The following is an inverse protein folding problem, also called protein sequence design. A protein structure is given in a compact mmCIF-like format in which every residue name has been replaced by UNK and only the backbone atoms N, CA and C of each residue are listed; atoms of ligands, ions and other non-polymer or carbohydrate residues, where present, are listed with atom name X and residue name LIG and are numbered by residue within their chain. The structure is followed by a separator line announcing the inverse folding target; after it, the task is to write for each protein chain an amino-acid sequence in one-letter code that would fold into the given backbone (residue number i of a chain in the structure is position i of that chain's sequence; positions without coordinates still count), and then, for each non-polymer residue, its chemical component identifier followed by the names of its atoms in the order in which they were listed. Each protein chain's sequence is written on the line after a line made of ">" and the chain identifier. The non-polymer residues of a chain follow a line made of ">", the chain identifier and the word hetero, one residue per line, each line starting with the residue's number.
data_IF_531560729909
#
_entry.id   IF_531560729909
#
_cell.length_a   1.000
_cell.length_b   1.000
_cell.length_c   1.000
_cell.angle_alpha   90.00
_cell.angle_beta   90.00
_cell.angle_gamma   90.00
#
_symmetry.space_group_name_H-M   'P 1'
#
loop_
_entity.id
_entity.type
_entity.pdbx_description
1 polymer ?
#
# COMPACT_ATOMS: atom_id res chain seq x y z
N UNK A 1 -37.09 -50.75 9.43
CA UNK A 1 -36.50 -49.63 8.97
C UNK A 1 -35.33 -49.89 8.49
N UNK A 2 -35.51 -50.34 7.46
CA UNK A 2 -33.95 -50.70 6.38
C UNK A 2 -33.57 -49.20 6.00
N UNK A 3 -32.36 -48.69 5.95
CA UNK A 3 -31.20 -47.85 5.58
C UNK A 3 -30.71 -48.71 4.29
N UNK A 4 -31.37 -48.64 3.11
CA UNK A 4 -30.64 -49.27 1.74
C UNK A 4 -31.07 -48.51 0.92
N UNK A 5 -29.68 -47.01 0.56
CA UNK A 5 -30.40 -46.25 -0.45
C UNK A 5 -29.23 -44.80 -0.33
N UNK A 6 -28.23 -45.18 -0.83
CA UNK A 6 -26.70 -44.39 -1.09
C UNK A 6 -25.78 -44.81 -1.89
N UNK A 7 -25.83 -45.73 -2.59
CA UNK A 7 -24.50 -46.13 -3.00
C UNK A 7 -24.83 -46.83 -4.93
N UNK A 8 -25.49 -45.92 -5.15
CA UNK A 8 -25.50 -46.43 -6.79
C UNK A 8 -24.96 -45.22 -7.66
N UNK A 9 -24.27 -44.32 -7.38
CA UNK A 9 -24.17 -43.07 -8.43
C UNK A 9 -22.39 -43.40 -8.99
N UNK A 10 -21.76 -44.55 -8.81
CA UNK A 10 -19.95 -45.08 -8.88
C UNK A 10 -20.05 -45.05 -10.49
N UNK A 11 -21.25 -45.38 -11.11
CA UNK A 11 -20.90 -45.97 -12.48
C UNK A 11 -20.94 -45.32 -13.77
N UNK A 12 -20.89 -44.15 -13.53
CA UNK A 12 -20.49 -43.24 -14.64
C UNK A 12 -18.65 -43.11 -14.84
N UNK A 13 -18.65 -43.14 -15.95
CA UNK A 13 -17.30 -42.70 -16.58
C UNK A 13 -16.53 -41.56 -16.51
N UNK A 14 -16.66 -41.02 -15.53
CA UNK A 14 -16.32 -39.76 -15.35
C UNK A 14 -14.76 -39.53 -15.43
N UNK A 15 -14.52 -38.59 -16.35
CA UNK A 15 -13.28 -37.94 -16.71
C UNK A 15 -12.31 -37.90 -15.05
N UNK A 16 -11.02 -37.89 -15.25
CA UNK A 16 -10.51 -37.47 -13.87
C UNK A 16 -10.49 -36.55 -13.62
N UNK A 17 -10.67 -35.42 -14.12
CA UNK A 17 -11.09 -34.00 -13.92
C UNK A 17 -12.83 -33.99 -12.81
N UNK A 18 -14.01 -34.67 -13.96
CA UNK A 18 -14.78 -34.67 -13.30
C UNK A 18 -15.34 -35.35 -11.68
N UNK A 19 -14.70 -36.08 -11.40
CA UNK A 19 -14.25 -37.23 -10.30
C UNK A 19 -13.55 -36.40 -9.12
N UNK A 20 -12.19 -35.82 -9.72
CA UNK A 20 -11.78 -34.18 -8.54
C UNK A 20 -12.93 -32.96 -8.45
N UNK A 21 -13.87 -32.82 -9.23
CA UNK A 21 -14.71 -31.38 -8.98
C UNK A 21 -15.76 -32.38 -8.34
N UNK A 22 -16.68 -33.55 -8.54
CA UNK A 22 -17.40 -34.24 -7.65
C UNK A 22 -17.00 -34.58 -6.14
N UNK A 23 -15.85 -34.72 -6.18
CA UNK A 23 -15.06 -35.25 -4.72
C UNK A 23 -14.86 -33.33 -3.88
N UNK A 24 -14.46 -32.52 -4.60
CA UNK A 24 -14.43 -30.89 -4.04
C UNK A 24 -15.60 -30.86 -3.81
N UNK A 25 -16.84 -31.18 -4.35
CA UNK A 25 -18.14 -30.69 -3.94
C UNK A 25 -18.84 -31.66 -3.12
N UNK A 26 -18.32 -32.67 -2.54
CA UNK A 26 -18.79 -33.18 -1.84
C UNK A 26 -18.15 -32.89 -0.28
N UNK A 27 -17.19 -32.69 -0.37
CA UNK A 27 -15.97 -32.27 0.21
C UNK A 27 -16.57 -30.49 1.10
N UNK A 28 -16.86 -30.03 0.13
CA UNK A 28 -17.69 -28.85 0.84
C UNK A 28 -18.82 -28.99 1.16
N UNK A 29 -19.90 -29.80 0.53
CA UNK A 29 -21.20 -30.01 1.40
C UNK A 29 -20.83 -30.66 2.43
N UNK A 30 -20.21 -31.94 3.02
CA UNK A 30 -19.94 -32.50 4.21
C UNK A 30 -18.57 -31.13 5.30
N UNK A 31 -18.06 -30.72 5.01
CA UNK A 31 -17.16 -29.94 5.73
C UNK A 31 -18.77 -29.27 6.96
N UNK A 32 -18.52 -29.41 7.94
CA UNK A 32 -19.28 -28.68 8.88
C UNK A 32 -19.37 -27.48 9.42
N UNK A 33 -18.13 -26.59 9.12
CA UNK A 33 -17.53 -24.99 9.39
C UNK A 33 -18.28 -24.58 8.25
N UNK A 34 -19.18 -24.17 8.71
CA UNK A 34 -19.86 -22.75 7.57
C UNK A 34 -18.82 -21.87 8.19
N UNK A 35 -18.16 -21.15 7.26
CA UNK A 35 -17.60 -19.94 7.59
C UNK A 35 -18.41 -18.73 8.23
N UNK A 36 -18.10 -18.64 9.70
CA UNK A 36 -18.78 -18.29 10.58
C UNK A 36 -19.16 -16.19 9.97
N UNK A 37 -19.94 -16.09 9.25
CA UNK A 37 -20.21 -14.57 8.74
C UNK A 37 -20.47 -13.78 10.43
N UNK A 38 -19.15 -12.97 11.01
CA UNK A 38 -19.79 -12.12 12.21
C UNK A 38 -20.36 -11.35 11.33
N UNK A 39 -21.32 -10.90 11.28
CA UNK A 39 -22.48 -10.33 10.57
C UNK A 39 -22.01 -8.57 11.48
N UNK A 40 -21.74 -9.00 12.82
CA UNK A 40 -21.99 -7.81 13.62
C UNK A 40 -20.59 -6.95 13.17
N UNK A 41 -19.39 -7.47 12.80
CA UNK A 41 -18.34 -6.48 12.54
C UNK A 41 -18.16 -5.88 10.93
N UNK A 42 -19.10 -6.68 9.94
CA UNK A 42 -19.32 -5.98 8.53
C UNK A 42 -20.00 -4.56 9.08
N UNK A 43 -21.03 -4.23 10.42
CA UNK A 43 -21.81 -2.88 9.87
C UNK A 43 -20.73 -1.75 10.74
N UNK A 44 -19.86 -2.62 11.38
CA UNK A 44 -18.65 -0.72 11.62
C UNK A 44 -17.89 -0.09 10.63
N UNK A 45 -17.38 -1.23 9.62
CA UNK A 45 -16.43 -0.49 8.78
C UNK A 45 -16.87 0.45 7.51
N UNK A 46 -18.58 0.44 7.11
CA UNK A 46 -19.18 1.02 6.34
C UNK A 46 -19.23 3.06 7.02
N UNK A 47 -19.30 3.42 8.27
CA UNK A 47 -19.48 4.76 9.05
C UNK A 47 -18.69 5.58 9.45
N UNK A 48 -17.28 5.27 8.85
CA UNK A 48 -16.55 6.22 8.80
C UNK A 48 -15.67 6.49 7.65
N UNK A 49 -15.80 7.46 6.75
CA UNK A 49 -15.20 8.62 6.09
C UNK A 49 -15.67 9.10 4.64
N UNK A 50 -16.80 9.83 4.87
CA UNK A 50 -17.85 10.50 3.68
C UNK A 50 -17.96 11.61 4.50
N UNK A 51 -17.33 12.97 5.09
CA UNK A 51 -18.18 14.04 5.07
C UNK A 51 -17.00 15.49 5.27
N UNK A 52 -16.57 15.36 4.48
CA UNK A 52 -15.90 17.35 4.86
C UNK A 52 -15.31 17.35 3.48
N UNK A 53 -15.93 17.94 1.89
CA UNK A 53 -15.57 18.62 1.13
C UNK A 53 -16.46 19.17 0.68
N UNK A 54 -17.57 19.98 0.86
CA UNK A 54 -18.81 20.72 0.22
C UNK A 54 -17.78 21.88 -0.31
N UNK A 55 -17.76 21.76 -1.28
CA UNK A 55 -16.59 23.06 -2.10
C UNK A 55 -16.87 22.97 -3.44
N UNK A 56 -18.08 24.15 -3.77
CA UNK A 56 -18.55 24.37 -4.48
C UNK A 56 -18.07 23.93 -6.09
N UNK A 57 -18.65 23.84 -7.58
CA UNK A 57 -18.90 23.53 -8.76
C UNK A 57 -19.51 24.86 -9.09
N UNK A 58 -18.20 25.82 -9.55
CA UNK A 58 -18.95 27.03 -10.69
C UNK A 58 -17.61 26.77 -11.51
N UNK A 59 -18.93 26.27 -12.75
CA UNK A 59 -18.32 26.28 -14.04
C UNK A 59 -18.28 27.31 -14.56
N UNK A 60 -17.39 27.51 -15.83
CA UNK A 60 -17.08 28.74 -16.64
C UNK A 60 -16.29 27.89 -17.73
N UNK A 61 -16.97 27.69 -18.57
CA UNK A 61 -16.01 27.35 -20.20
C UNK A 61 -15.88 28.79 -20.77
N UNK A 62 -14.03 29.00 -20.84
CA UNK A 62 -13.42 30.35 -21.79
C UNK A 62 -12.64 29.36 -22.71
N UNK A 63 -13.01 29.79 -23.81
CA UNK A 63 -12.60 28.94 -24.97
C UNK A 63 -11.64 30.42 -25.29
N UNK A 64 -10.79 30.13 -26.19
CA UNK A 64 -9.57 31.10 -26.09
C UNK A 64 -8.12 31.71 -25.84
N UNK A 65 -7.37 31.13 -26.42
CA UNK A 65 -6.34 32.69 -26.90
C UNK A 65 -5.44 33.02 -25.97
N UNK A 66 -3.96 32.73 -25.56
CA UNK A 66 -2.81 33.84 -26.26
C UNK A 66 -2.61 34.73 -24.74
N UNK A 67 -1.47 34.97 -24.95
CA UNK A 67 -0.45 35.61 -24.47
C UNK A 67 0.24 35.50 -22.56
N UNK A 68 1.33 34.90 -22.46
CA UNK A 68 2.17 35.63 -21.62
C UNK A 68 1.83 36.52 -21.08
N UNK A 69 2.21 36.79 -19.29
CA UNK A 69 2.48 37.58 -18.28
C UNK A 69 3.28 36.98 -17.39
N UNK A 70 4.18 37.01 -17.28
CA UNK A 70 5.55 37.41 -16.02
C UNK A 70 5.17 38.39 -15.13
N UNK A 71 4.57 38.07 -13.76
CA UNK A 71 4.69 39.13 -12.79
C UNK A 71 4.79 38.49 -11.41
N UNK A 72 6.63 38.55 -11.27
CA UNK A 72 6.87 38.97 -9.85
C UNK A 72 6.30 40.50 -9.31
N UNK A 73 6.25 39.87 -7.56
CA UNK A 73 6.11 40.51 -6.50
C UNK A 73 5.69 39.99 -5.68
N UNK A 74 5.89 40.30 -4.59
CA UNK A 74 6.92 41.13 -3.19
C UNK A 74 7.18 40.53 -2.22
N UNK A 75 8.06 41.54 -1.40
CA UNK A 75 8.96 41.13 0.14
C UNK A 75 8.05 41.20 0.74
N UNK A 76 7.65 40.67 1.86
CA UNK A 76 7.37 41.15 3.08
C UNK A 76 8.33 40.89 4.39
N UNK A 77 8.90 41.69 4.99
CA UNK A 77 10.03 41.53 5.75
C UNK A 77 9.10 42.21 6.86
N UNK A 78 9.29 40.86 7.96
CA UNK A 78 8.72 41.27 9.36
C UNK A 78 10.13 40.77 10.57
N UNK A 79 10.51 41.82 11.01
CA UNK A 79 11.38 42.23 11.93
C UNK A 79 10.72 41.96 13.34
N UNK A 80 11.27 40.92 14.10
CA UNK A 80 11.05 40.98 15.64
C UNK A 80 12.35 40.90 16.14
N UNK A 81 12.54 41.73 17.04
CA UNK A 81 13.74 41.98 17.94
C UNK A 81 12.86 41.25 19.45
N UNK A 82 13.47 40.09 20.28
CA UNK A 82 13.00 40.60 21.73
C UNK A 82 14.57 40.41 22.49
N UNK A 83 14.65 40.99 23.71
CA UNK A 83 15.38 41.49 24.07
C UNK A 83 16.07 40.81 25.21
N UNK A 84 16.92 40.33 25.57
CA UNK A 84 18.42 39.96 26.53
C UNK A 84 17.49 39.76 27.78
N UNK A 85 17.77 38.28 28.86
CA UNK A 85 18.39 38.21 29.80
C UNK A 85 19.12 37.14 30.12
N UNK A 86 20.52 37.76 30.83
CA UNK A 86 21.55 36.91 31.40
C UNK A 86 21.13 36.13 32.35
N UNK A 87 20.98 35.09 33.15
CA UNK A 87 21.65 34.24 34.08
C UNK A 87 22.76 33.26 33.78
N UNK A 88 24.14 33.30 33.83
CA UNK A 88 25.00 31.78 34.12
C UNK A 88 24.79 31.39 35.71
N UNK A 89 24.54 30.30 35.57
CA UNK A 89 24.68 29.23 36.53
C UNK A 89 25.59 27.68 36.37
N UNK A 90 26.53 27.68 37.04
CA UNK A 90 28.00 27.04 37.06
C UNK A 90 27.19 25.39 36.74
N UNK A 91 27.75 25.16 36.11
CA UNK A 91 27.03 23.20 35.56
C UNK A 91 27.87 22.91 36.69
N UNK A 92 27.59 21.74 37.18
CA UNK A 92 28.08 20.78 38.18
C UNK A 92 27.98 19.54 36.94
N UNK A 93 29.45 18.80 36.74
CA UNK A 93 29.67 18.09 36.06
C UNK A 93 28.74 16.31 36.11
N UNK A 94 27.39 16.26 35.60
CA UNK A 94 26.68 15.46 35.63
C UNK A 94 27.52 14.07 34.88
N UNK A 95 27.68 12.99 35.48
CA UNK A 95 28.16 12.30 34.54
C UNK A 95 27.55 11.63 33.33
N UNK A 96 27.74 12.20 32.34
CA UNK A 96 27.57 11.94 30.78
C UNK A 96 26.95 9.76 30.79
N UNK A 97 25.55 9.93 31.06
CA UNK A 97 25.18 8.43 30.20
C UNK A 97 25.79 7.90 28.82
N UNK A 98 26.64 6.45 29.37
CA UNK A 98 26.87 6.26 28.01
C UNK A 98 26.63 6.37 26.64
N UNK A 99 27.03 6.72 25.51
CA UNK A 99 26.16 6.78 24.20
C UNK A 99 25.31 5.89 24.01
N UNK A 100 24.29 6.33 23.69
CA UNK A 100 23.12 5.57 22.51
C UNK A 100 24.00 5.43 21.72
N UNK A 101 23.51 4.56 20.90
CA UNK A 101 24.34 4.36 19.59
C UNK A 101 23.36 5.53 18.64
N UNK A 102 24.39 6.59 17.99
CA UNK A 102 23.64 7.47 17.26
C UNK A 102 23.16 6.59 16.33
N UNK A 103 21.69 7.06 15.74
CA UNK A 103 21.27 6.46 14.47
C UNK A 103 21.82 6.82 13.46
N UNK A 104 22.58 5.43 13.15
CA UNK A 104 23.49 5.01 11.86
C UNK A 104 22.28 5.45 10.34
N UNK A 105 22.27 6.22 9.61
CA UNK A 105 21.33 6.01 9.10
C UNK A 105 21.37 5.15 8.11
N UNK A 106 19.71 4.58 8.12
CA UNK A 106 19.46 3.53 7.59
C UNK A 106 19.62 3.55 6.20
N UNK A 107 20.82 2.58 5.52
CA UNK A 107 21.35 1.98 4.29
C UNK A 107 19.88 2.30 3.69
N UNK A 108 19.65 2.47 2.21
CA UNK A 108 18.65 2.60 1.46
C UNK A 108 18.57 0.81 0.94
N UNK A 109 17.58 0.20 1.06
CA UNK A 109 17.06 -1.01 0.46
C UNK A 109 16.14 -0.84 -1.03
N UNK A 110 16.82 -1.95 -1.50
CA UNK A 110 15.97 -2.20 -2.59
C UNK A 110 14.82 -2.76 -2.77
N UNK A 111 13.66 -2.17 -2.99
CA UNK A 111 12.12 -2.62 -2.68
C UNK A 111 11.84 -4.15 -3.82
N UNK A 112 12.65 -4.48 -4.78
CA UNK A 112 12.81 -5.56 -5.32
C UNK A 112 13.32 -6.79 -4.43
N UNK A 113 14.05 -6.69 -3.51
CA UNK A 113 15.18 -7.52 -2.98
C UNK A 113 13.91 -7.96 -1.35
N UNK A 114 13.34 -7.03 -1.41
CA UNK A 114 12.41 -7.22 -0.04
C UNK A 114 11.30 -8.09 -0.81
N UNK A 115 10.62 -8.07 -1.62
CA UNK A 115 9.47 -8.57 -2.71
C UNK A 115 10.31 -10.03 -2.39
N UNK A 116 11.17 -10.02 -2.98
CA UNK A 116 12.07 -11.71 -3.38
C UNK A 116 12.07 -12.59 -1.96
N UNK A 117 12.46 -11.67 -0.88
CA UNK A 117 12.64 -12.60 0.37
C UNK A 117 11.55 -13.12 0.78
N UNK A 118 10.53 -12.54 0.42
CA UNK A 118 8.90 -12.81 0.74
C UNK A 118 8.61 -14.59 -0.62
N UNK A 119 9.61 -14.77 -1.15
CA UNK A 119 8.55 -15.39 -2.45
C UNK A 119 8.20 -14.92 -3.66
N UNK A 120 7.92 -13.83 -3.48
CA UNK A 120 7.08 -13.77 -4.38
C UNK A 120 7.69 -13.18 -5.73
N UNK A 121 7.18 -13.40 -7.06
CA UNK A 121 7.18 -13.08 -8.14
C UNK A 121 7.15 -11.39 -8.48
N UNK A 122 8.11 -10.83 -8.52
CA UNK A 122 8.32 -9.37 -8.89
C UNK A 122 7.62 -9.24 -10.46
N UNK A 123 6.73 -8.35 -10.43
CA UNK A 123 6.53 -7.62 -11.67
C UNK A 123 6.55 -6.79 -12.41
N UNK A 124 6.82 -5.31 -11.39
CA UNK A 124 7.97 -3.71 -11.27
C UNK A 124 8.69 -4.12 -10.14
N UNK A 125 9.48 -3.06 -10.90
CA UNK A 125 10.32 -2.24 -10.06
C UNK A 125 11.00 -0.54 -10.75
N UNK A 126 10.48 0.26 -10.12
CA UNK A 126 10.82 1.66 -10.59
C UNK A 126 12.20 1.91 -10.96
N UNK A 127 13.48 1.41 -9.73
CA UNK A 127 13.73 1.74 -8.95
C UNK A 127 14.11 3.63 -8.34
N UNK A 128 15.02 4.10 -7.92
CA UNK A 128 15.23 5.11 -7.65
C UNK A 128 14.31 6.49 -8.23
N UNK A 129 13.48 7.06 -7.99
CA UNK A 129 12.67 8.18 -8.91
C UNK A 129 12.09 9.37 -8.02
N UNK A 130 11.56 10.48 -8.18
CA UNK A 130 10.61 11.88 -7.61
C UNK A 130 9.99 11.71 -8.32
N UNK A 131 8.78 12.60 -7.78
CA UNK A 131 7.42 13.16 -8.29
C UNK A 131 6.58 12.28 -8.21
N UNK A 132 5.82 12.00 -9.68
CA UNK A 132 4.68 11.29 -9.81
C UNK A 132 5.28 9.93 -11.01
N UNK A 133 4.59 8.97 -10.81
CA UNK A 133 4.73 8.19 -12.05
C UNK A 133 3.58 6.88 -12.27
N UNK A 134 3.27 6.27 -13.58
CA UNK A 134 2.40 5.08 -13.70
C UNK A 134 3.20 4.58 -14.65
N UNK A 135 3.21 3.31 -14.09
CA UNK A 135 3.99 1.60 -14.52
C UNK A 135 2.98 0.73 -14.49
N UNK A 136 3.23 0.12 -15.67
CA UNK A 136 2.25 -1.19 -16.34
C UNK A 136 2.47 -2.20 -14.95
N UNK A 137 1.84 -3.29 -15.26
CA UNK A 137 1.41 -4.59 -14.51
C UNK A 137 1.07 -5.56 -15.55
N UNK A 138 1.59 -6.82 -15.22
CA UNK A 138 0.85 -7.92 -16.09
C UNK A 138 -0.94 -7.65 -15.73
N UNK A 139 -1.73 -8.46 -16.96
CA UNK A 139 -2.69 -7.50 -17.23
C UNK A 139 -3.70 -8.37 -16.36
N UNK A 140 -3.52 -9.15 -15.50
CA UNK A 140 -4.13 -9.85 -14.35
C UNK A 140 -3.45 -11.03 -13.65
N UNK A 141 -3.10 -10.18 -12.35
CA UNK A 141 -3.67 -11.63 -11.27
C UNK A 141 -4.47 -12.39 -11.11
N UNK A 142 -4.23 -13.81 -11.31
CA UNK A 142 -4.94 -14.63 -10.38
C UNK A 142 -5.01 -14.49 -9.09
N UNK A 143 -6.45 -14.68 -8.14
CA UNK A 143 -6.12 -15.16 -6.90
C UNK A 143 -4.94 -15.15 -6.35
N UNK A 144 -4.65 -14.27 -4.72
CA UNK A 144 -3.54 -14.69 -4.39
C UNK A 144 -3.24 -13.44 -3.67
N UNK A 145 -2.14 -12.84 -3.41
CA UNK A 145 -1.81 -11.58 -2.44
C UNK A 145 -0.78 -10.58 -3.35
N UNK A 146 -1.31 -9.27 -3.45
CA UNK A 146 -0.56 -8.22 -4.14
C UNK A 146 0.30 -8.12 -2.95
N UNK A 147 1.76 -8.27 -2.98
CA UNK A 147 3.15 -7.28 -2.18
C UNK A 147 3.30 -5.75 -3.09
N UNK A 148 3.46 -5.06 -1.99
CA UNK A 148 3.75 -4.00 -2.64
C UNK A 148 4.98 -3.49 -1.74
N UNK A 149 6.07 -3.25 -2.11
CA UNK A 149 7.56 -2.87 -0.89
C UNK A 149 7.74 -1.21 -1.50
N UNK A 150 7.72 -0.34 -0.21
CA UNK A 150 7.89 0.81 -1.03
C UNK A 150 8.94 1.57 0.05
N UNK A 151 10.27 2.16 -0.59
CA UNK A 151 11.42 2.95 -0.08
C UNK A 151 11.32 4.47 -0.37
N UNK A 152 11.39 4.90 0.38
CA UNK A 152 11.45 6.62 0.48
C UNK A 152 12.39 7.38 1.32
N UNK A 153 12.97 8.40 0.61
CA UNK A 153 13.87 9.40 1.99
C UNK A 153 13.45 10.96 0.96
N UNK A 154 13.68 11.59 2.26
CA UNK A 154 13.01 13.03 1.83
C UNK A 154 11.51 13.67 2.93
N UNK A 155 12.12 14.58 3.01
CA UNK A 155 10.88 15.34 3.69
C UNK A 155 9.27 15.08 3.19
N UNK A 156 8.17 14.45 3.34
CA UNK A 156 7.10 14.57 2.82
C UNK A 156 6.33 13.19 2.77
N UNK A 157 5.33 13.12 2.08
CA UNK A 157 4.79 11.68 1.56
C UNK A 157 5.12 10.93 -0.01
N UNK A 158 4.68 9.80 -0.03
CA UNK A 158 4.86 8.95 -0.91
C UNK A 158 3.21 8.23 -0.77
N UNK A 159 2.81 8.48 -1.92
CA UNK A 159 1.36 7.46 -2.28
C UNK A 159 1.44 6.21 -3.56
N UNK A 160 1.11 5.16 -3.39
CA UNK A 160 1.24 4.09 -4.36
C UNK A 160 -0.48 3.80 -4.51
N UNK A 161 -0.53 3.48 -5.69
CA UNK A 161 -2.23 3.48 -5.44
C UNK A 161 -1.69 1.70 -6.71
N UNK A 162 -1.89 0.68 -6.66
CA UNK A 162 -2.21 -0.64 -6.76
C UNK A 162 -3.72 -1.53 -7.19
N UNK A 163 -4.28 -1.10 -8.04
CA UNK A 163 -5.45 -1.58 -8.15
C UNK A 163 -6.54 -0.87 -7.50
N UNK A 164 -7.48 -1.70 -6.77
CA UNK A 164 -8.02 -1.04 -5.50
C UNK A 164 -7.41 -0.61 -4.45
N UNK A 165 -6.10 -0.92 -4.31
CA UNK A 165 -5.37 -0.82 -3.25
C UNK A 165 -4.55 0.41 -3.16
N UNK A 166 -4.67 1.71 -2.05
CA UNK A 166 -3.87 1.99 -1.64
C UNK A 166 -2.97 2.72 -0.82
N UNK A 167 -1.98 2.79 -0.41
CA UNK A 167 -1.08 3.14 0.48
C UNK A 167 -0.44 4.37 0.59
N UNK A 168 -0.25 5.03 1.53
CA UNK A 168 0.80 5.95 1.89
C UNK A 168 2.05 6.17 3.07
N UNK A 169 2.85 6.66 2.44
CA UNK A 169 4.29 6.74 3.36
C UNK A 169 5.24 7.89 3.45
N UNK A 170 4.77 8.13 5.19
CA UNK A 170 5.44 9.03 5.38
C UNK A 170 7.23 9.43 5.47
N UNK A 171 7.58 9.88 4.29
CA UNK A 171 9.39 9.74 4.26
C UNK A 171 9.76 10.62 5.55
N UNK A 172 11.12 10.25 5.53
CA UNK A 172 12.47 11.03 6.38
C UNK A 172 13.33 11.28 6.14
N UNK A 173 14.38 12.49 6.74
CA UNK A 173 15.79 12.22 6.32
C UNK A 173 16.24 11.17 5.63
N UNK A 174 16.31 10.05 6.67
CA UNK A 174 17.22 8.88 6.39
C UNK A 174 16.10 8.07 5.11
N UNK A 175 16.54 6.76 4.52
CA UNK A 175 15.93 5.76 3.84
C UNK A 175 15.09 5.02 4.74
N UNK A 176 13.90 5.04 4.49
CA UNK A 176 12.81 4.43 5.31
C UNK A 176 11.78 3.61 4.18
N UNK A 177 11.42 2.23 4.66
CA UNK A 177 10.67 1.21 4.24
C UNK A 177 9.83 1.09 4.37
N UNK A 178 8.09 0.46 3.35
CA UNK A 178 7.24 -0.82 4.27
C UNK A 178 6.67 -2.00 2.75
N UNK A 179 6.94 -2.69 3.41
CA UNK A 179 6.28 -3.97 3.29
C UNK A 179 4.63 -4.16 3.11
N UNK A 180 3.93 -3.70 2.30
CA UNK A 180 2.43 -4.10 2.15
C UNK A 180 1.75 -5.32 1.09
N UNK A 181 0.83 -5.92 1.98
CA UNK A 181 0.12 -6.75 1.00
C UNK A 181 -1.32 -6.76 1.01
N UNK A 182 -1.88 -7.44 -0.17
CA UNK A 182 -3.40 -7.41 0.00
C UNK A 182 -3.42 -8.19 -0.97
N UNK A 183 -4.87 -9.21 -0.14
CA UNK A 183 -5.21 -10.41 -0.22
C UNK A 183 -6.42 -10.25 -1.52
N UNK A 184 -5.79 -10.35 -2.42
CA UNK A 184 -7.13 -10.52 -4.02
C UNK A 184 -7.39 -11.90 -4.16
N UNK A 185 -8.86 -11.89 -3.46
CA UNK A 185 -10.18 -13.44 -3.47
C UNK A 185 -10.22 -13.29 -5.00
N UNK A 186 -10.17 -12.54 -5.69
CA UNK A 186 -10.84 -13.09 -6.98
C UNK A 186 -9.76 -12.37 -8.19
N UNK A 187 -9.54 -12.84 -9.77
CA UNK A 187 -8.89 -11.87 -10.40
C UNK A 187 -8.90 -10.59 -10.17
N UNK A 188 -8.13 -9.75 -10.02
CA UNK A 188 -8.64 -8.22 -10.32
C UNK A 188 -7.81 -7.44 -11.50
N UNK A 189 -8.20 -7.19 -12.22
CA UNK A 189 -7.34 -6.39 -13.50
C UNK A 189 -6.77 -5.15 -12.92
N UNK A 190 -5.20 -5.61 -12.85
CA UNK A 190 -4.51 -4.50 -11.96
C UNK A 190 -3.68 -4.47 -13.13
N UNK A 191 -4.02 -3.04 -14.40
CA UNK A 191 -2.89 -3.31 -15.72
C UNK A 191 -1.69 -2.27 -15.33
N UNK A 192 -1.67 -1.41 -14.15
CA UNK A 192 -1.23 -0.98 -13.91
C UNK A 192 -0.76 -0.20 -12.50
N UNK A 193 -0.03 0.24 -12.11
CA UNK A 193 0.24 1.20 -10.78
C UNK A 193 0.64 2.24 -10.78
N UNK A 194 0.00 2.88 -10.15
CA UNK A 194 0.65 5.18 -9.79
C UNK A 194 1.27 5.03 -8.49
N UNK A 195 2.17 6.15 -8.98
CA UNK A 195 3.08 6.71 -7.58
C UNK A 195 3.26 8.23 -7.41
N UNK A 196 2.78 8.72 -6.34
CA UNK A 196 2.77 10.33 -6.12
C UNK A 196 3.54 10.85 -5.28
N UNK A 197 5.18 11.32 -5.75
CA UNK A 197 5.75 11.63 -4.20
C UNK A 197 5.62 13.38 -3.95
N UNK A 198 5.75 13.62 -2.89
CA UNK A 198 5.90 15.12 -2.46
C UNK A 198 7.19 15.67 -3.23
N UNK A 199 7.35 16.87 -3.11
CA UNK A 199 8.46 17.60 -3.98
C UNK A 199 9.30 17.41 -2.72
N UNK A 200 10.64 16.69 -3.18
CA UNK A 200 11.59 16.77 -2.26
C UNK A 200 11.89 15.22 -2.01
N UNK A 201 10.86 14.72 -2.18
CA UNK A 201 10.70 13.26 -1.73
C UNK A 201 11.64 12.04 -3.17
N UNK A 202 12.10 11.57 -2.55
CA UNK A 202 13.07 10.13 -3.44
C UNK A 202 11.92 8.91 -2.83
N UNK A 203 12.05 8.11 -4.02
CA UNK A 203 11.25 6.90 -3.78
C UNK A 203 11.25 5.77 -4.84
N UNK A 204 11.42 4.36 -4.29
CA UNK A 204 11.63 3.58 -4.75
C UNK A 204 9.87 2.69 -5.02
N UNK A 205 9.60 1.70 -5.82
CA UNK A 205 8.36 1.07 -5.29
C UNK A 205 9.05 -0.28 -6.11
N UNK A 206 8.37 -1.43 -5.40
CA UNK A 206 7.98 -2.76 -6.02
C UNK A 206 7.00 -3.15 -6.02
N UNK A 207 6.22 -3.61 -7.32
CA UNK A 207 5.07 -4.56 -7.23
C UNK A 207 5.98 -6.09 -7.57
N UNK A 208 4.70 -6.89 -6.83
CA UNK A 208 4.83 -8.30 -7.38
C UNK A 208 3.96 -9.19 -6.70
N UNK A 209 3.63 -10.38 -6.73
CA UNK A 209 2.90 -11.55 -6.50
C UNK A 209 2.86 -12.60 -6.15
N UNK A 210 1.93 -13.35 -4.94
CA UNK A 210 2.34 -14.93 -4.72
C UNK A 210 0.83 -15.03 -5.01
N UNK A 211 0.71 -16.50 -5.33
CA UNK A 211 -0.54 -17.86 -5.41
C UNK A 211 -0.69 -17.68 -3.71
N UNK A 212 -0.14 -18.11 -2.66
CA UNK A 212 -0.03 -17.86 -1.38
C UNK A 212 -0.41 -16.49 -0.69
N UNK A 213 -1.75 -16.79 0.22
CA UNK A 213 -1.96 -15.78 1.20
C UNK A 213 -1.17 -15.64 2.16
N UNK A 214 -0.88 -14.45 2.95
CA UNK A 214 0.38 -14.19 3.74
C UNK A 214 -0.06 -14.96 5.05
N UNK A 215 1.02 -15.57 5.57
CA UNK A 215 1.19 -16.05 6.67
C UNK A 215 1.51 -15.16 7.86
N UNK A 216 0.45 -14.98 8.49
CA UNK A 216 0.22 -14.01 9.61
C UNK A 216 1.57 -14.75 11.07
#
# INVERSE_FOLDING_TARGET
>A
MTRHSARALHDANLTPFEQNLVDALTDVANTPDAPQFDAVNIKRRVRRRRSAVTGLVLGTVLIGGGATALALTGLSAGSSPSHASKVGVAATPSPSPSGIPDDAPTSWQEPAAALRGQGSKVWADTGRRTGAGHFPLPAQPHAGTVWTSIECQGSGKVTVVVGPSSYTESCSAGASGTLNADHLPFSTPATHFEVTGDAGVTWAVAVGWSRTAPSH
#
